data_IF_710047529188
#
_entry.id   IF_710047529188
#
_cell.length_a   1.000
_cell.length_b   1.000
_cell.length_c   1.000
_cell.angle_alpha   90.00
_cell.angle_beta   90.00
_cell.angle_gamma   90.00
#
_symmetry.space_group_name_H-M   'P 1'
#
loop_
_entity.id
_entity.type
_entity.pdbx_description
1 polymer ?
#
# COMPACT_ATOMS: atom_id res chain seq x y z
N UNK A 1 6.35 -24.84 7.14
CA UNK A 1 7.15 -23.02 7.91
C UNK A 1 6.95 -22.62 5.83
N UNK A 2 6.03 -20.93 5.69
CA UNK A 2 6.34 -20.62 4.85
C UNK A 2 5.74 -18.94 4.68
N UNK A 3 5.73 -17.86 5.54
CA UNK A 3 5.86 -16.48 5.32
C UNK A 3 4.65 -16.25 4.69
N UNK A 4 3.72 -15.88 5.57
CA UNK A 4 2.55 -15.21 5.11
C UNK A 4 2.77 -13.75 5.40
N UNK A 5 3.88 -13.31 4.93
CA UNK A 5 4.09 -11.82 4.38
C UNK A 5 2.74 -11.37 3.62
N UNK A 6 1.41 -10.86 4.25
CA UNK A 6 0.12 -10.63 3.73
C UNK A 6 0.24 -9.97 2.47
N UNK A 7 -0.63 -10.86 1.23
CA UNK A 7 -0.29 -9.95 -0.23
C UNK A 7 -0.18 -8.44 0.03
N UNK A 8 -0.69 -8.02 0.87
CA UNK A 8 -0.82 -6.28 1.24
C UNK A 8 0.77 -5.84 1.25
N UNK A 9 1.49 -6.71 2.30
CA UNK A 9 2.99 -6.26 2.50
C UNK A 9 4.03 -6.34 1.23
N UNK A 10 4.09 -7.45 0.23
CA UNK A 10 4.44 -7.57 -0.75
C UNK A 10 4.05 -6.30 -1.88
N UNK A 11 2.86 -6.35 -1.58
CA UNK A 11 2.49 -5.29 -2.82
C UNK A 11 2.72 -3.50 -2.48
N UNK A 12 2.86 -3.65 -1.18
CA UNK A 12 3.17 -2.09 -0.59
C UNK A 12 5.09 -2.23 -1.14
N UNK A 13 5.94 -3.48 -0.73
CA UNK A 13 7.69 -3.39 -1.44
C UNK A 13 7.21 -2.86 -2.58
N UNK A 14 6.33 -3.57 -3.59
CA UNK A 14 6.44 -3.70 -5.27
C UNK A 14 5.90 -1.87 -5.17
N UNK A 15 4.86 -1.24 -4.71
CA UNK A 15 5.13 -0.41 -4.67
C UNK A 15 5.72 0.99 -4.51
N UNK A 16 6.69 0.77 -3.22
CA UNK A 16 7.49 1.90 -2.51
C UNK A 16 8.94 1.59 -3.46
N UNK A 17 8.89 0.26 -4.02
CA UNK A 17 10.12 0.01 -4.98
C UNK A 17 9.45 0.63 -6.40
N UNK A 18 8.91 1.32 -7.00
CA UNK A 18 8.20 1.44 -8.14
C UNK A 18 8.51 3.13 -7.90
N UNK A 19 7.57 3.57 -7.14
CA UNK A 19 7.26 5.43 -6.78
C UNK A 19 7.97 5.99 -5.51
N UNK A 20 8.75 5.03 -4.80
CA UNK A 20 9.31 5.86 -3.77
C UNK A 20 8.55 6.45 -2.61
N UNK A 21 8.77 7.66 -2.40
CA UNK A 21 8.06 8.37 -1.37
C UNK A 21 6.71 8.47 -1.96
N UNK A 22 6.26 8.94 -3.27
CA UNK A 22 5.01 9.22 -3.85
C UNK A 22 4.25 7.45 -3.77
N UNK A 23 4.97 6.74 -3.39
CA UNK A 23 3.67 5.34 -3.86
C UNK A 23 2.61 5.44 -2.33
N UNK A 24 2.47 5.91 -1.58
CA UNK A 24 1.14 6.03 -0.48
C UNK A 24 0.14 6.73 -1.02
N UNK A 25 0.72 7.90 -1.76
CA UNK A 25 -0.61 8.92 -2.53
C UNK A 25 -0.73 8.23 -3.47
N UNK A 26 -0.39 7.64 -4.40
CA UNK A 26 -0.65 6.66 -5.62
C UNK A 26 -1.56 5.59 -5.25
N UNK A 27 -1.08 4.78 -3.94
CA UNK A 27 -2.04 4.10 -3.31
C UNK A 27 -3.44 4.70 -2.79
N UNK A 28 -3.93 5.42 -1.86
CA UNK A 28 -4.68 6.57 -1.60
C UNK A 28 -5.45 7.04 -2.38
N UNK A 29 -4.77 7.18 -3.57
CA UNK A 29 -6.00 7.61 -5.11
C UNK A 29 -6.33 6.22 -5.60
N UNK A 30 -5.95 5.60 -5.68
CA UNK A 30 -6.43 4.24 -6.03
C UNK A 30 -7.43 3.57 -5.07
N UNK A 31 -7.34 3.67 -3.54
CA UNK A 31 -8.56 3.69 -2.78
C UNK A 31 -9.43 4.27 -2.98
N UNK A 32 -9.59 5.72 -2.93
CA UNK A 32 -10.61 6.48 -3.29
C UNK A 32 -11.31 6.37 -4.84
N UNK A 33 -10.60 6.06 -5.88
CA UNK A 33 -11.26 5.63 -7.35
C UNK A 33 -12.18 3.97 -6.52
N UNK A 34 -11.66 3.43 -6.08
CA UNK A 34 -12.69 2.12 -5.76
C UNK A 34 -14.00 3.05 -5.19
N UNK A 35 -13.30 3.50 -4.02
CA UNK A 35 -14.27 3.60 -3.19
C UNK A 35 -15.76 4.71 -3.96
N UNK A 36 -15.34 5.26 -5.08
CA UNK A 36 -16.01 6.43 -6.03
C UNK A 36 -16.95 5.26 -7.23
N UNK A 37 -16.41 3.85 -7.20
CA UNK A 37 -17.50 3.32 -7.68
C UNK A 37 -17.93 2.03 -6.76
N UNK A 38 -18.07 2.33 -5.44
CA UNK A 38 -18.80 1.63 -4.78
C UNK A 38 -17.83 0.32 -4.57
N UNK A 39 -16.87 -0.13 -4.55
CA UNK A 39 -16.04 -1.44 -4.85
C UNK A 39 -15.10 -0.91 -3.36
N UNK A 40 -15.48 -1.58 -2.36
CA UNK A 40 -15.51 -1.44 -0.99
C UNK A 40 -14.36 -2.45 -0.35
N UNK A 41 -14.31 -3.86 -1.14
CA UNK A 41 -13.26 -4.59 -0.97
C UNK A 41 -12.02 -4.04 -1.33
N UNK A 42 -11.89 -3.71 -2.98
CA UNK A 42 -10.99 -3.04 -3.33
C UNK A 42 -10.52 -1.91 -2.92
N UNK A 43 -11.24 -0.90 -2.16
CA UNK A 43 -11.15 0.46 -1.39
C UNK A 43 -10.48 0.00 -0.21
N UNK A 44 -10.68 -0.99 0.76
CA UNK A 44 -10.03 -1.47 1.78
C UNK A 44 -8.59 -1.80 1.53
N UNK A 45 -8.28 -2.29 0.52
CA UNK A 45 -7.00 -3.47 0.06
C UNK A 45 -6.08 -2.49 -0.35
N UNK A 46 -6.91 -1.48 -1.33
CA UNK A 46 -5.54 0.06 -1.53
C UNK A 46 -5.41 0.59 0.00
N UNK A 47 -6.42 0.40 0.78
CA UNK A 47 -5.72 1.69 2.26
C UNK A 47 -5.05 0.81 2.91
N UNK A 48 -5.02 -0.71 2.84
CA UNK A 48 -4.13 -1.58 4.26
C UNK A 48 -2.93 -1.28 2.82
N UNK A 49 -2.97 -1.48 1.85
CA UNK A 49 -1.42 -1.62 1.14
C UNK A 49 -0.83 0.06 1.26
N UNK A 50 -1.25 1.04 1.31
CA UNK A 50 -0.70 2.45 1.84
C UNK A 50 -0.24 2.48 3.01
N UNK A 51 -1.27 1.94 3.68
CA UNK A 51 -0.79 1.84 5.20
C UNK A 51 1.11 1.02 5.41
N UNK A 52 1.02 0.30 4.49
CA UNK A 52 2.13 -0.56 4.58
C UNK A 52 3.34 0.06 3.76
N UNK A 53 2.95 0.47 3.22
CA UNK A 53 3.68 1.44 2.28
C UNK A 53 4.62 2.39 2.71
N UNK A 54 3.60 3.48 3.84
CA UNK A 54 4.04 4.10 4.85
C UNK A 54 4.90 3.67 6.33
N UNK A 55 4.61 2.82 6.71
CA UNK A 55 5.45 1.96 7.43
C UNK A 55 6.80 1.47 6.96
N UNK A 56 6.60 1.13 6.01
CA UNK A 56 8.07 0.64 4.75
C UNK A 56 8.91 2.34 5.16
N UNK A 57 8.26 3.01 4.21
CA UNK A 57 9.11 4.27 4.09
C UNK A 57 9.24 4.98 5.33
N UNK A 58 8.80 4.62 6.28
CA UNK A 58 9.17 5.26 8.37
C UNK A 58 10.32 4.64 8.08
N UNK A 59 10.27 3.06 8.12
CA UNK A 59 11.27 2.59 8.88
C UNK A 59 12.95 2.52 8.00
N UNK A 60 12.70 2.67 6.64
CA UNK A 60 13.82 3.02 5.71
C UNK A 60 14.36 4.46 5.79
N UNK A 61 13.70 5.46 7.06
CA UNK A 61 14.15 7.10 6.75
C UNK A 61 14.49 6.76 8.45
N UNK A 62 14.61 5.47 9.29
CA UNK A 62 15.17 5.77 10.58
C UNK A 62 16.27 5.22 10.57
N UNK A 63 17.69 5.75 11.18
CA UNK A 63 18.73 5.66 11.00
C UNK A 63 19.49 4.45 11.82
#
# INVERSE_FOLDING_TARGET
MEHNATTIDQAADEFVEQYGEEAVDVLRARAKAATEICDELAAETWHKTAEAAARKLREASRP
#
